data_IF_342939683016
#
_entry.id   IF_342939683016
#
_cell.length_a   1.000
_cell.length_b   1.000
_cell.length_c   1.000
_cell.angle_alpha   90.00
_cell.angle_beta   90.00
_cell.angle_gamma   90.00
#
_symmetry.space_group_name_H-M   'P 1'
#
loop_
_entity.id
_entity.type
_entity.pdbx_description
1 polymer ?
#
# COMPACT_ATOMS: atom_id res chain seq x y z
N UNK A 1 9.01 16.02 15.08
CA UNK A 1 9.57 17.07 13.97
C UNK A 1 8.60 17.82 12.97
N UNK A 2 8.09 18.73 12.91
CA UNK A 2 7.28 19.64 12.17
C UNK A 2 7.86 18.84 10.87
N UNK A 3 6.97 18.37 10.23
CA UNK A 3 7.13 18.40 8.74
C UNK A 3 6.15 19.14 7.98
N UNK A 4 6.42 20.14 6.52
CA UNK A 4 5.67 20.72 5.81
C UNK A 4 5.29 19.69 4.41
N UNK A 5 4.37 19.10 3.91
CA UNK A 5 4.24 18.64 2.65
C UNK A 5 3.17 19.14 1.89
N UNK A 6 3.36 20.06 1.01
CA UNK A 6 2.21 20.76 0.15
C UNK A 6 0.90 21.88 1.33
N UNK A 7 -0.01 20.94 1.54
CA UNK A 7 -0.83 21.58 2.54
C UNK A 7 -1.10 20.38 3.50
N UNK A 8 0.08 19.65 4.03
CA UNK A 8 -0.03 19.22 5.12
C UNK A 8 1.03 19.52 6.19
N UNK A 9 0.75 19.51 7.45
CA UNK A 9 1.57 20.02 8.50
C UNK A 9 1.49 19.32 9.68
N UNK A 10 2.34 18.13 9.43
CA UNK A 10 2.68 17.32 10.73
C UNK A 10 3.57 17.33 11.81
N UNK A 11 2.91 16.66 12.91
CA UNK A 11 4.53 16.27 14.04
C UNK A 11 4.81 15.17 14.29
N UNK A 12 5.88 15.48 13.69
CA UNK A 12 6.12 13.55 13.08
C UNK A 12 7.21 12.89 14.65
N UNK A 13 6.93 12.20 14.98
CA UNK A 13 7.93 11.45 15.97
C UNK A 13 9.09 9.97 15.51
N UNK A 14 9.77 10.35 14.28
CA UNK A 14 10.78 9.75 13.39
C UNK A 14 11.41 8.49 14.49
N UNK A 15 11.58 8.47 15.54
CA UNK A 15 11.98 7.65 16.86
C UNK A 15 11.48 6.74 16.74
N UNK A 16 10.03 6.71 17.27
CA UNK A 16 9.39 5.96 17.42
C UNK A 16 8.71 4.96 16.30
N UNK A 17 8.40 6.19 15.57
CA UNK A 17 8.11 5.38 13.89
C UNK A 17 8.99 4.11 13.35
N UNK A 18 10.61 4.11 13.78
CA UNK A 18 11.70 3.76 13.28
C UNK A 18 11.58 2.58 14.47
N UNK A 19 11.48 2.45 15.60
CA UNK A 19 11.20 1.74 16.80
C UNK A 19 9.77 0.63 16.60
N UNK A 20 8.46 1.48 15.79
CA UNK A 20 7.63 0.48 15.93
C UNK A 20 8.00 -0.44 14.33
N UNK A 21 8.52 -0.26 13.30
CA UNK A 21 9.30 -1.07 12.07
C UNK A 21 10.38 -2.01 12.74
N UNK A 22 10.82 -1.80 13.42
CA UNK A 22 11.64 -2.84 13.95
C UNK A 22 11.43 -4.47 14.61
N UNK A 23 9.72 -3.82 15.05
CA UNK A 23 9.27 -4.98 15.66
C UNK A 23 7.89 -5.22 14.40
N UNK A 24 7.90 -5.34 13.60
CA UNK A 24 6.73 -4.89 12.62
C UNK A 24 7.33 -6.55 12.00
N UNK A 25 6.09 -7.15 12.03
CA UNK A 25 6.51 -8.69 10.88
C UNK A 25 6.14 -8.27 9.36
N UNK A 26 6.56 -8.25 8.61
CA UNK A 26 6.09 -8.70 7.09
C UNK A 26 5.25 -9.60 6.33
N UNK A 27 3.99 -9.52 5.76
CA UNK A 27 3.76 -10.52 5.09
C UNK A 27 4.34 -11.53 4.20
N UNK A 28 4.81 -12.36 4.10
CA UNK A 28 5.61 -13.33 3.62
C UNK A 28 4.75 -14.11 2.40
N UNK A 29 3.49 -13.60 1.99
CA UNK A 29 3.13 -13.93 0.57
C UNK A 29 3.52 -13.50 -0.12
N UNK A 30 3.01 -14.30 -1.65
CA UNK A 30 4.24 -14.46 -2.67
C UNK A 30 3.67 -13.18 -3.68
N UNK A 31 2.92 -12.18 -3.09
CA UNK A 31 2.35 -10.92 -3.57
C UNK A 31 3.10 -9.96 -2.86
N UNK A 32 3.07 -9.84 -1.74
CA UNK A 32 3.51 -9.15 -0.84
C UNK A 32 5.18 -9.28 -1.29
N UNK A 33 5.95 -10.36 -1.19
CA UNK A 33 7.70 -10.65 -1.80
C UNK A 33 7.50 -9.53 -2.91
N UNK A 34 6.78 -9.87 -3.96
CA UNK A 34 6.68 -9.40 -5.39
C UNK A 34 6.87 -7.51 -5.02
N UNK A 35 6.60 -6.90 -4.50
CA UNK A 35 5.68 -5.99 -3.61
C UNK A 35 7.54 -5.44 -3.38
N UNK A 36 7.87 -5.82 -2.16
CA UNK A 36 9.11 -5.66 -1.64
C UNK A 36 10.20 -5.69 -2.48
N UNK A 37 10.80 -6.77 -3.48
CA UNK A 37 11.80 -6.91 -4.26
C UNK A 37 11.57 -5.46 -5.41
N UNK A 38 10.96 -5.12 -5.72
CA UNK A 38 11.16 -3.89 -6.53
C UNK A 38 10.66 -2.33 -6.20
N UNK A 39 9.99 -1.98 -5.39
CA UNK A 39 8.93 -0.74 -4.99
C UNK A 39 10.12 0.00 -4.95
N UNK A 40 10.93 0.15 -3.98
CA UNK A 40 11.90 0.94 -3.81
C UNK A 40 12.99 1.38 -4.87
N UNK A 41 13.08 0.66 -5.69
CA UNK A 41 13.97 1.04 -6.60
C UNK A 41 13.03 1.95 -8.21
N UNK A 42 11.88 1.68 -8.41
CA UNK A 42 10.61 2.15 -8.76
C UNK A 42 10.37 3.47 -8.66
N UNK A 43 10.08 3.47 -7.29
CA UNK A 43 9.38 4.70 -6.76
C UNK A 43 10.13 5.47 -5.67
N UNK A 44 11.27 6.61 -6.20
CA UNK A 44 11.95 6.66 -5.75
C UNK A 44 11.65 8.24 -4.83
N UNK A 45 10.65 8.43 -5.47
CA UNK A 45 10.55 9.95 -4.52
C UNK A 45 8.71 10.09 -3.77
N UNK A 46 8.36 8.70 -3.91
CA UNK A 46 7.75 8.12 -2.61
C UNK A 46 8.24 7.57 -1.58
N UNK A 47 9.58 6.68 -1.77
CA UNK A 47 10.24 6.27 -0.71
C UNK A 47 11.07 7.24 -0.28
N UNK A 48 11.61 8.74 -0.57
CA UNK A 48 11.94 9.97 0.14
C UNK A 48 10.71 10.47 0.75
N UNK A 49 9.65 10.65 0.85
CA UNK A 49 8.46 11.06 1.09
C UNK A 49 8.46 10.23 2.52
N UNK A 50 8.71 8.64 2.29
CA UNK A 50 8.29 7.99 3.06
C UNK A 50 9.28 7.97 4.41
N UNK A 51 10.36 8.41 3.82
CA UNK A 51 11.83 8.13 4.55
C UNK A 51 11.73 9.44 5.42
N UNK A 52 11.18 10.30 4.63
CA UNK A 52 11.10 11.84 6.07
C UNK A 52 10.07 11.62 6.95
N UNK A 53 9.15 10.30 7.13
CA UNK A 53 8.47 9.90 8.38
C UNK A 53 9.09 8.97 9.18
N UNK A 54 10.35 8.69 8.77
CA UNK A 54 11.01 7.47 9.12
C UNK A 54 10.32 5.80 8.84
N UNK A 55 9.69 6.44 7.75
CA UNK A 55 9.37 4.91 7.38
C UNK A 55 10.13 4.15 6.01
N UNK A 56 10.33 3.07 5.77
CA UNK A 56 10.95 2.37 4.27
C UNK A 56 9.32 1.85 3.47
N UNK A 57 9.79 2.37 2.22
CA UNK A 57 8.54 1.96 1.41
C UNK A 57 8.40 0.38 1.19
N UNK A 58 9.37 -0.32 1.25
CA UNK A 58 9.71 -2.05 1.37
C UNK A 58 9.13 -2.31 2.96
N UNK A 59 8.39 -1.40 3.53
CA UNK A 59 7.66 -1.95 4.81
C UNK A 59 6.21 -1.93 5.04
N UNK A 60 5.24 -1.68 3.94
CA UNK A 60 4.13 -1.33 4.93
C UNK A 60 3.21 -2.32 5.55
N UNK A 61 2.35 -1.95 6.38
CA UNK A 61 1.39 -2.31 6.95
C UNK A 61 0.71 -3.57 6.52
N UNK A 62 -0.34 -2.80 5.74
CA UNK A 62 -0.56 -4.09 4.64
C UNK A 62 -1.01 -3.50 3.36
N UNK A 63 -1.14 -4.64 2.72
CA UNK A 63 -0.75 -4.51 1.22
C UNK A 63 -2.55 -5.02 0.60
N UNK A 64 -2.97 -4.42 -0.21
CA UNK A 64 -4.41 -4.76 -1.07
C UNK A 64 -3.72 -5.04 -2.10
N UNK A 65 -3.61 -6.25 -2.64
CA UNK A 65 -3.79 -6.60 -3.97
C UNK A 65 -5.00 -7.69 -4.62
N UNK A 66 -4.74 -7.32 -5.64
CA UNK A 66 -4.97 -8.20 -6.63
C UNK A 66 -4.26 -8.55 -8.10
N UNK A 67 -3.92 -10.04 -8.75
CA UNK A 67 -3.51 -10.56 -9.68
C UNK A 67 -4.32 -10.04 -10.81
N UNK A 68 -3.40 -9.54 -11.75
CA UNK A 68 -3.85 -9.09 -13.42
C UNK A 68 -2.86 -10.40 -14.42
N UNK A 69 -3.29 -10.17 -15.93
CA UNK A 69 -2.77 -10.93 -16.26
C UNK A 69 -0.86 -11.24 -16.18
N UNK A 70 -0.41 -10.47 -16.18
CA UNK A 70 1.27 -10.39 -15.61
C UNK A 70 1.91 -9.60 -15.01
N UNK A 71 0.86 -8.76 -14.21
CA UNK A 71 0.95 -8.02 -13.12
C UNK A 71 -0.12 -8.22 -11.76
N UNK A 72 0.67 -7.54 -10.63
CA UNK A 72 -0.06 -7.34 -9.59
C UNK A 72 -0.44 -5.81 -9.57
N UNK A 73 -1.78 -5.56 -9.44
CA UNK A 73 -2.50 -4.22 -9.08
C UNK A 73 -2.46 -4.35 -7.40
N UNK A 74 -1.57 -3.30 -7.10
CA UNK A 74 -2.02 -3.45 -5.44
C UNK A 74 -2.89 -2.11 -5.77
N UNK A 75 -4.36 -2.25 -4.94
CA UNK A 75 -5.09 -1.35 -4.61
C UNK A 75 -4.51 -0.69 -3.71
N UNK A 76 -3.38 -0.99 -2.97
CA UNK A 76 -3.44 0.15 -1.43
C UNK A 76 -2.10 -0.73 -0.55
N UNK A 77 -1.14 0.34 -0.39
CA UNK A 77 -0.23 0.23 0.32
C UNK A 77 0.07 1.27 1.39
N UNK A 78 -0.39 0.88 2.81
CA UNK A 78 -0.69 1.24 4.46
C UNK A 78 0.49 1.47 4.69
N UNK A 79 0.74 2.70 5.76
CA UNK A 79 2.03 2.44 6.72
C UNK A 79 1.70 3.60 7.39
N UNK A 80 2.27 3.57 8.51
CA UNK A 80 2.09 3.36 9.79
C UNK A 80 2.64 4.74 10.36
N UNK A 81 2.44 6.14 10.69
CA UNK A 81 3.33 7.00 11.40
C UNK A 81 2.72 7.42 12.73
N UNK A 82 3.87 7.02 13.59
CA UNK A 82 3.76 7.81 15.04
C UNK A 82 3.82 9.69 15.03
N UNK A 83 2.66 10.22 15.45
CA UNK A 83 2.63 11.65 14.95
C UNK A 83 1.34 12.34 15.00
N UNK A 84 0.94 13.23 14.72
CA UNK A 84 -0.05 14.07 15.10
C UNK A 84 -0.46 14.48 13.57
N UNK A 85 -0.95 15.21 12.87
CA UNK A 85 -1.56 15.70 11.42
C UNK A 85 -2.16 16.93 12.34
N UNK A 86 -1.43 18.10 12.39
CA UNK A 86 -1.69 19.41 12.91
C UNK A 86 -2.77 20.10 11.72
N UNK A 87 -2.44 20.58 10.31
CA UNK A 87 -3.29 21.37 9.71
C UNK A 87 -3.40 19.98 8.33
N UNK A 88 -4.56 19.74 7.88
CA UNK A 88 -5.01 19.79 6.50
C UNK A 88 -5.28 19.94 5.81
N UNK A 89 -5.57 21.10 4.75
CA UNK A 89 -6.56 21.34 3.91
C UNK A 89 -6.62 20.42 2.66
N UNK A 90 -6.13 19.54 2.52
CA UNK A 90 -6.05 18.36 1.45
C UNK A 90 -5.21 16.85 1.84
N UNK A 91 -6.05 15.92 1.60
CA UNK A 91 -5.33 14.68 2.42
C UNK A 91 -4.87 13.86 1.02
N UNK A 92 -4.92 14.05 0.70
CA UNK A 92 -4.30 13.93 -0.41
C UNK A 92 -3.26 14.34 -1.65
N UNK A 93 -1.89 13.82 -1.91
CA UNK A 93 -1.11 14.35 -2.53
C UNK A 93 -1.31 13.14 -3.98
N UNK A 94 -0.78 14.07 -5.18
CA UNK A 94 -0.54 13.67 -6.14
C UNK A 94 1.17 13.30 -7.03
N UNK A 95 1.95 12.32 -6.93
CA UNK A 95 2.85 12.36 -7.46
C UNK A 95 3.06 11.18 -8.83
N UNK A 96 3.51 12.02 -9.84
CA UNK A 96 3.90 10.91 -10.82
C UNK A 96 5.84 10.55 -10.49
N UNK A 97 5.53 9.35 -10.42
CA UNK A 97 6.78 8.69 -9.93
C UNK A 97 6.94 7.30 -10.48
N UNK A 98 8.22 6.76 -11.00
CA UNK A 98 8.32 5.89 -12.00
C UNK A 98 7.50 5.58 -13.13
N UNK A 99 6.91 6.51 -13.91
CA UNK A 99 6.13 7.06 -14.76
C UNK A 99 4.47 6.22 -14.85
N UNK A 100 4.31 5.83 -13.27
CA UNK A 100 3.07 5.91 -12.63
C UNK A 100 2.43 7.15 -12.00
N UNK A 101 0.81 7.51 -11.96
CA UNK A 101 0.73 8.28 -11.25
C UNK A 101 -0.01 7.89 -9.88
N UNK A 102 0.64 8.10 -9.03
CA UNK A 102 0.23 7.54 -7.65
C UNK A 102 -0.31 8.85 -6.69
N UNK A 103 -1.73 8.68 -6.31
CA UNK A 103 -2.45 8.94 -4.82
C UNK A 103 -2.07 8.60 -3.81
N UNK A 104 -1.51 9.55 -2.61
CA UNK A 104 -0.97 9.34 -1.63
C UNK A 104 -1.60 10.26 -0.75
N UNK A 105 -2.83 9.22 0.26
CA UNK A 105 -3.60 10.18 0.98
C UNK A 105 -3.16 9.89 2.59
N UNK A 106 -3.30 11.08 3.23
CA UNK A 106 -2.35 10.57 4.93
C UNK A 106 -4.07 11.23 6.09
N UNK A 107 -4.46 10.02 7.06
CA UNK A 107 -5.48 9.99 7.21
C UNK A 107 -4.79 9.60 8.84
N UNK A 108 -5.97 10.02 9.68
CA UNK A 108 -5.98 9.24 10.96
C UNK A 108 -6.59 7.91 11.13
N UNK A 109 -7.10 7.73 9.56
CA UNK A 109 -7.67 6.53 9.49
C UNK A 109 -6.78 5.17 10.52
N UNK A 110 -8.41 4.48 11.61
CA UNK A 110 -7.57 3.46 12.12
C UNK A 110 -7.23 2.12 11.36
N UNK A 111 -5.96 1.78 11.33
CA UNK A 111 -5.46 0.33 11.13
C UNK A 111 -5.31 -0.45 12.54
N UNK A 112 -5.10 -1.55 12.55
CA UNK A 112 -5.53 -2.37 14.05
C UNK A 112 -3.78 -2.48 13.92
N UNK A 113 -2.88 -1.61 14.48
CA UNK A 113 -1.76 -1.85 14.75
C UNK A 113 -1.20 -1.66 16.08
N UNK A 114 -1.99 -1.92 17.04
CA UNK A 114 -2.10 -2.06 18.42
C UNK A 114 -0.96 -1.23 18.92
N UNK A 115 -0.55 0.43 18.58
CA UNK A 115 -0.15 1.57 18.78
C UNK A 115 -1.00 1.93 19.89
N UNK A 116 -0.36 2.49 21.12
CA UNK A 116 -0.43 3.44 22.47
C UNK A 116 -0.28 4.93 22.17
N UNK A 117 -0.16 5.00 21.01
CA UNK A 117 0.25 6.42 20.93
C UNK A 117 -0.08 7.13 19.74
N UNK A 118 -0.14 8.47 19.67
CA UNK A 118 -0.65 9.19 18.63
C UNK A 118 -0.28 8.78 17.53
N UNK A 119 -0.95 8.29 16.47
CA UNK A 119 -0.15 8.28 14.90
C UNK A 119 -1.51 8.56 14.03
N UNK A 120 -0.77 7.98 12.93
CA UNK A 120 -1.63 8.40 11.26
C UNK A 120 -0.72 7.72 10.37
N UNK A 121 -2.03 7.46 9.28
CA UNK A 121 -1.41 6.20 8.36
C UNK A 121 -1.17 7.13 7.25
N UNK A 122 -0.38 6.73 5.78
CA UNK A 122 -0.56 6.98 4.94
C UNK A 122 -0.05 6.07 3.71
N UNK A 123 -1.46 6.45 2.91
CA UNK A 123 -1.74 4.95 2.20
C UNK A 123 -1.19 5.57 0.80
N UNK A 124 -0.99 4.23 0.07
CA UNK A 124 -0.35 4.80 -1.46
C UNK A 124 -1.46 3.99 -2.28
N UNK A 125 -2.14 4.58 -3.07
CA UNK A 125 -3.04 3.38 -3.66
C UNK A 125 -2.59 3.71 -5.40
N UNK A 126 -3.38 2.28 -5.93
CA UNK A 126 -3.08 1.95 -7.49
C UNK A 126 -1.54 2.11 -7.79
N UNK A 127 -1.01 1.09 -7.36
CA UNK A 127 0.34 0.81 -7.92
C UNK A 127 0.56 -0.42 -8.70
N UNK A 128 0.63 -0.39 -9.71
CA UNK A 128 1.02 -1.99 -10.71
C UNK A 128 2.47 -2.14 -10.96
N UNK A 129 2.20 -3.24 -10.48
CA UNK A 129 3.90 -3.88 -10.48
C UNK A 129 4.01 -5.54 -11.20
N UNK A 130 5.09 -5.68 -12.27
CA UNK A 130 5.03 -6.66 -13.09
C UNK A 130 5.63 -7.94 -11.94
N UNK A 131 5.35 -9.01 -12.34
CA UNK A 131 5.87 -10.12 -11.24
C UNK A 131 7.50 -10.08 -11.51
N UNK A 132 8.10 -10.25 -10.64
CA UNK A 132 9.57 -10.39 -10.79
C UNK A 132 10.26 -11.55 -9.75
N UNK A 133 9.16 -12.24 -9.23
CA UNK A 133 9.72 -12.92 -8.31
C UNK A 133 9.88 -14.33 -9.59
N UNK A 134 11.30 -15.16 -9.12
CA UNK A 134 11.47 -16.42 -9.68
C UNK A 134 10.81 -17.91 -9.33
N UNK A 135 9.46 -17.55 -8.79
CA UNK A 135 7.98 -18.35 -9.16
C UNK A 135 7.19 -18.27 -9.60
N UNK A 136 6.36 -19.29 -9.55
CA UNK A 136 5.33 -19.23 -10.57
C UNK A 136 4.19 -18.08 -10.09
N UNK A 137 3.82 -17.42 -11.17
CA UNK A 137 2.67 -16.07 -10.77
C UNK A 137 1.39 -16.80 -10.20
N UNK A 138 0.82 -15.85 -8.91
CA UNK A 138 0.05 -16.62 -8.02
C UNK A 138 -1.40 -16.56 -9.37
N UNK A 139 -1.25 -17.45 -9.21
CA UNK A 139 -3.24 -17.90 -10.34
C UNK A 139 -4.24 -17.64 -9.22
N UNK A 140 -5.04 -16.62 -9.00
CA UNK A 140 -6.29 -16.60 -8.26
C UNK A 140 -7.21 -18.04 -9.02
N UNK A 141 -7.33 -18.70 -8.22
CA UNK A 141 -8.25 -19.89 -7.96
C UNK A 141 -9.59 -19.17 -9.03
N UNK A 142 -9.63 -19.65 -9.99
CA UNK A 142 -11.23 -19.00 -11.26
C UNK A 142 -11.84 -18.96 -10.59
N UNK A 143 -12.84 -18.45 -9.85
CA UNK A 143 -13.84 -18.31 -9.02
C UNK A 143 -14.47 -19.38 -10.12
N UNK A 144 -14.95 -20.09 -9.73
CA UNK A 144 -16.12 -21.07 -10.32
C UNK A 144 -17.14 -20.24 -10.39
N UNK A 145 -17.35 -19.58 -11.71
CA UNK A 145 -19.08 -19.19 -11.65
C UNK A 145 -19.96 -20.67 -11.38
N UNK A 146 -20.03 -20.99 -10.35
CA UNK A 146 -21.04 -21.92 -10.53
C UNK A 146 -22.71 -21.15 -10.98
N UNK A 147 -22.83 -19.84 -10.62
CA UNK A 147 -24.17 -19.33 -10.82
C UNK A 147 -24.14 -18.81 -12.55
N UNK A 148 -23.31 -18.44 -13.53
CA UNK A 148 -23.28 -18.46 -14.62
C UNK A 148 -23.56 -19.74 -15.69
N UNK A 149 -23.00 -20.43 -15.16
CA UNK A 149 -23.03 -22.19 -15.45
C UNK A 149 -24.91 -22.78 -14.95
N UNK A 150 -25.62 -22.43 -13.85
CA UNK A 150 -26.46 -22.27 -13.95
C UNK A 150 -27.69 -21.81 -14.70
N UNK A 151 -26.90 -20.39 -15.12
CA UNK A 151 -28.11 -19.45 -15.86
C UNK A 151 -27.93 -20.24 -17.14
N UNK A 152 -27.28 -20.45 -17.83
CA UNK A 152 -26.91 -21.15 -18.93
C UNK A 152 -27.44 -22.42 -19.22
N UNK A 153 -27.95 -23.04 -18.49
CA UNK A 153 -28.50 -24.72 -18.63
C UNK A 153 -29.70 -24.16 -18.25
N UNK A 154 -30.44 -23.13 -17.94
CA UNK A 154 -32.17 -22.76 -17.85
C UNK A 154 -32.15 -22.36 -19.24
N UNK A 155 -31.27 -21.73 -19.97
CA UNK A 155 -31.98 -21.35 -21.14
C UNK A 155 -31.46 -22.01 -22.34
N UNK A 156 -31.02 -23.01 -22.24
CA UNK A 156 -30.43 -23.85 -23.82
C UNK A 156 -31.54 -24.99 -23.46
N UNK A 157 -32.68 -25.18 -22.91
CA UNK A 157 -33.74 -26.05 -24.03
C UNK A 157 -35.19 -25.46 -24.46
N UNK A 158 -34.62 -25.38 -25.12
CA UNK A 158 -35.71 -25.26 -26.34
C UNK A 158 -35.24 -26.14 -27.71
#
# INVERSE_FOLDING_TARGET
MLIKKQDCTMDIDIKKTKEYYQTHSLCDCPCCRNYYAQVKQRFQLVDELLSDFGVSIECPDELGSVELQDEIQYIFASYTVCGKILELDKYEIDINDGGLFLNIVIDDYYIPNEQETDYFVVTIYNINLPWVLNEPFPTSVPYKNSFFNKIKSLFSKK
#
